data_IF_686112157811
#
_entry.id   IF_686112157811
#
_cell.length_a   1.000
_cell.length_b   1.000
_cell.length_c   1.000
_cell.angle_alpha   90.00
_cell.angle_beta   90.00
_cell.angle_gamma   90.00
#
_symmetry.space_group_name_H-M   'P 1'
#
loop_
_entity.id
_entity.type
_entity.pdbx_description
1 polymer ?
#
# COMPACT_ATOMS: atom_id res chain seq x y z
N UNK A 1 25.80 25.11 -11.45
CA UNK A 1 24.88 24.79 -10.41
C UNK A 1 25.05 23.92 -9.71
N UNK A 2 25.52 23.47 -8.13
CA UNK A 2 25.17 22.24 -7.96
C UNK A 2 23.93 21.56 -8.10
N UNK A 3 23.31 20.76 -8.32
CA UNK A 3 21.96 20.02 -7.39
C UNK A 3 21.96 19.93 -6.15
N UNK A 4 22.22 19.75 -5.55
CA UNK A 4 22.12 20.20 -4.05
C UNK A 4 21.81 21.55 -3.87
N UNK A 5 22.86 22.99 -4.39
CA UNK A 5 22.35 23.95 -3.96
C UNK A 5 20.67 24.38 -4.52
N UNK A 6 20.52 24.16 -5.60
CA UNK A 6 18.89 23.93 -6.28
C UNK A 6 18.07 23.35 -5.20
N UNK A 7 18.42 22.10 -5.03
CA UNK A 7 17.65 21.46 -4.00
C UNK A 7 17.23 22.38 -2.51
N UNK A 8 18.40 22.75 -2.12
CA UNK A 8 18.19 23.51 -1.01
C UNK A 8 16.95 25.15 -0.91
N UNK A 9 17.59 25.72 -2.03
CA UNK A 9 17.06 26.75 -1.97
C UNK A 9 15.62 26.91 -2.63
N UNK A 10 15.13 25.50 -3.03
CA UNK A 10 13.74 25.05 -3.19
C UNK A 10 13.31 24.75 -2.09
N UNK A 11 13.93 24.33 -0.76
CA UNK A 11 13.06 23.45 0.40
C UNK A 11 13.09 25.03 1.42
N UNK A 12 14.13 26.28 1.34
CA UNK A 12 13.88 27.36 1.77
C UNK A 12 12.62 27.97 1.40
N UNK A 13 12.59 28.25 -0.11
CA UNK A 13 11.47 28.89 -0.54
C UNK A 13 10.09 28.33 -0.09
N UNK A 14 10.37 26.71 0.02
CA UNK A 14 8.93 26.25 0.55
C UNK A 14 8.98 26.26 2.07
N UNK A 15 9.83 26.58 2.67
CA UNK A 15 9.66 26.98 3.98
C UNK A 15 8.95 28.46 4.20
N UNK A 16 9.58 29.26 3.49
CA UNK A 16 9.03 30.52 3.63
C UNK A 16 8.21 31.38 3.50
N UNK A 17 7.57 30.14 2.13
CA UNK A 17 6.16 30.65 1.79
C UNK A 17 4.60 30.22 2.08
N UNK A 18 5.36 28.90 3.88
CA UNK A 18 4.72 28.10 4.61
C UNK A 18 3.75 27.02 4.22
N UNK A 19 4.49 26.50 3.02
CA UNK A 19 4.14 25.28 2.90
C UNK A 19 4.25 23.89 3.89
N UNK A 20 4.88 23.73 4.68
CA UNK A 20 5.32 23.02 5.88
C UNK A 20 3.69 23.49 7.17
N UNK A 21 3.56 24.85 6.60
CA UNK A 21 2.28 24.89 8.36
C UNK A 21 0.95 24.01 8.49
N UNK A 22 0.52 23.47 7.10
CA UNK A 22 -0.63 23.16 6.69
C UNK A 22 -0.70 21.24 6.91
N UNK A 23 0.57 20.86 7.22
CA UNK A 23 0.87 19.71 6.95
C UNK A 23 0.14 18.58 7.71
N UNK A 24 -0.86 17.48 7.48
CA UNK A 24 -1.04 16.64 7.52
C UNK A 24 -0.50 15.80 8.79
N UNK A 25 -0.83 16.24 10.14
CA UNK A 25 -0.54 15.68 11.35
C UNK A 25 0.96 16.89 11.77
N UNK A 26 0.91 17.58 11.54
CA UNK A 26 1.66 19.00 12.38
C UNK A 26 1.39 18.64 13.65
N UNK A 27 2.38 18.94 14.98
CA UNK A 27 1.92 18.97 16.05
C UNK A 27 1.31 17.67 16.63
N UNK A 28 1.22 16.86 16.07
CA UNK A 28 0.18 15.14 16.38
C UNK A 28 1.27 14.25 16.52
N UNK A 29 1.14 13.10 17.50
CA UNK A 29 2.33 12.09 17.68
C UNK A 29 1.95 11.48 16.64
N UNK A 30 2.94 10.73 15.91
CA UNK A 30 3.11 10.14 15.08
C UNK A 30 2.51 8.27 15.64
N UNK A 31 1.48 8.32 14.47
CA UNK A 31 1.41 6.68 14.46
C UNK A 31 1.88 5.90 14.12
N UNK A 32 2.87 4.74 15.01
CA UNK A 32 3.38 3.80 14.81
C UNK A 32 2.71 2.79 14.94
N UNK A 33 1.52 2.40 15.05
CA UNK A 33 1.16 1.47 15.98
C UNK A 33 1.41 0.01 14.39
N UNK A 34 1.08 0.52 13.39
CA UNK A 34 1.22 -0.27 12.49
C UNK A 34 2.92 -0.43 12.26
N UNK A 35 3.76 0.00 12.74
CA UNK A 35 5.32 -0.25 12.60
C UNK A 35 5.66 -1.55 13.74
N UNK A 36 5.07 -1.31 15.13
CA UNK A 36 5.34 -1.83 15.88
C UNK A 36 4.69 -3.42 16.05
N UNK A 37 3.28 -3.59 15.84
CA UNK A 37 2.84 -4.57 14.96
C UNK A 37 3.10 -5.75 13.74
N UNK A 38 3.83 -5.00 13.05
CA UNK A 38 4.83 -5.63 12.33
C UNK A 38 6.75 -6.36 12.91
N UNK A 39 6.04 -7.39 12.39
CA UNK A 39 7.49 -8.11 13.13
C UNK A 39 9.01 -7.78 12.65
N UNK A 40 9.68 -7.92 13.79
CA UNK A 40 10.86 -6.49 14.08
C UNK A 40 11.88 -6.87 12.45
N UNK A 41 12.30 -8.23 12.14
CA UNK A 41 13.18 -8.46 10.57
C UNK A 41 12.08 -8.12 10.00
N UNK A 42 10.72 -7.39 9.61
CA UNK A 42 10.78 -6.95 8.47
C UNK A 42 9.83 -5.69 8.47
N UNK A 43 9.90 -4.94 9.48
CA UNK A 43 9.98 -3.13 9.75
C UNK A 43 10.30 -2.23 8.61
N UNK A 44 11.87 -3.31 8.84
CA UNK A 44 12.25 -1.94 7.25
C UNK A 44 11.99 -1.74 5.88
N UNK A 45 11.90 -3.38 6.07
CA UNK A 45 11.37 -4.13 4.63
C UNK A 45 9.73 -2.78 4.00
N UNK A 46 8.67 -3.32 5.09
CA UNK A 46 7.51 -2.85 4.66
C UNK A 46 7.51 -1.02 4.93
N UNK A 47 8.45 -0.63 5.87
CA UNK A 47 8.19 0.93 5.87
C UNK A 47 8.94 1.88 4.66
N UNK A 48 10.17 0.96 4.11
CA UNK A 48 10.23 1.30 2.60
C UNK A 48 9.38 1.17 1.58
N UNK A 49 8.53 0.16 1.86
CA UNK A 49 7.80 -0.35 0.50
C UNK A 49 6.45 1.04 0.66
N UNK A 50 6.05 1.09 1.94
CA UNK A 50 4.92 1.86 2.21
C UNK A 50 5.72 3.29 2.05
N UNK A 51 6.67 3.70 1.98
CA UNK A 51 6.90 4.92 1.93
C UNK A 51 7.42 5.37 0.18
N UNK A 52 8.02 4.30 -0.32
CA UNK A 52 8.65 4.48 -1.56
C UNK A 52 7.41 4.31 -3.26
N UNK A 53 5.94 4.55 -2.83
CA UNK A 53 4.98 4.03 -3.09
C UNK A 53 4.86 2.10 -3.69
N UNK A 54 5.89 1.65 -3.71
CA UNK A 54 6.00 0.65 -4.52
C UNK A 54 4.95 -0.63 -3.13
N UNK A 55 3.78 -1.24 -4.37
CA UNK A 55 2.89 -1.94 -3.43
C UNK A 55 3.08 -3.55 -3.81
N UNK A 56 3.43 -4.08 -2.16
CA UNK A 56 4.22 -5.44 -2.53
C UNK A 56 3.09 -6.37 -3.16
N UNK A 57 3.19 -7.62 -4.29
CA UNK A 57 2.87 -8.42 -5.02
C UNK A 57 1.24 -8.73 -4.08
N UNK A 58 1.35 -9.12 -2.75
CA UNK A 58 0.24 -9.69 -1.89
C UNK A 58 -0.56 -8.53 -1.95
N UNK A 59 -0.15 -7.84 -1.60
CA UNK A 59 -1.18 -6.59 -1.59
C UNK A 59 -1.93 -6.06 -2.61
N UNK A 60 -1.22 -6.27 -4.31
CA UNK A 60 -1.80 -5.43 -5.26
C UNK A 60 -2.79 -6.82 -5.30
N UNK A 61 -2.72 -8.37 -5.28
CA UNK A 61 -3.49 -9.52 -4.99
C UNK A 61 -4.87 -9.20 -4.20
N UNK A 62 -4.61 -8.02 -3.20
CA UNK A 62 -5.47 -8.06 -2.42
C UNK A 62 -6.31 -7.56 -2.63
N UNK A 63 -5.91 -6.10 -3.02
CA UNK A 63 -7.07 -5.32 -3.85
C UNK A 63 -7.70 -5.43 -4.99
N UNK A 64 -6.88 -6.68 -5.86
CA UNK A 64 -7.69 -6.75 -6.95
C UNK A 64 -9.20 -7.79 -6.58
N UNK A 65 -8.72 -8.81 -5.69
CA UNK A 65 -10.13 -9.41 -5.06
C UNK A 65 -10.53 -8.36 -4.18
N UNK A 66 -10.90 -7.36 -3.76
CA UNK A 66 -11.65 -6.48 -3.08
C UNK A 66 -12.14 -6.03 -4.56
N UNK A 67 -11.50 -5.25 -5.87
CA UNK A 67 -12.37 -4.62 -6.91
C UNK A 67 -12.93 -5.53 -7.41
N UNK A 68 -12.75 -7.11 -7.07
CA UNK A 68 -13.71 -8.13 -7.66
C UNK A 68 -14.95 -8.26 -6.95
N UNK A 69 -15.15 -8.49 -5.47
CA UNK A 69 -15.87 -8.35 -4.49
C UNK A 69 -17.32 -7.04 -4.92
N UNK A 70 -16.56 -5.93 -5.12
CA UNK A 70 -17.05 -4.55 -5.10
C UNK A 70 -17.75 -4.99 -6.51
N UNK A 71 -17.45 -5.00 -7.59
CA UNK A 71 -17.89 -5.71 -8.87
C UNK A 71 -19.00 -6.31 -8.76
N UNK A 72 -18.83 -7.66 -8.22
CA UNK A 72 -19.54 -8.77 -7.50
C UNK A 72 -21.14 -7.96 -6.77
N UNK A 73 -20.95 -7.50 -5.98
CA UNK A 73 -21.94 -6.66 -5.31
C UNK A 73 -22.51 -5.69 -5.90
N UNK A 74 -22.01 -4.81 -7.12
CA UNK A 74 -22.95 -4.23 -7.49
C UNK A 74 -23.63 -4.60 -8.67
N UNK A 75 -23.38 -6.12 -9.41
CA UNK A 75 -23.45 -6.24 -10.54
C UNK A 75 -24.98 -7.41 -10.05
N UNK A 76 -26.27 -6.99 -11.14
CA UNK A 76 -27.79 -7.88 -10.69
C UNK A 76 -27.57 -8.95 -12.05
N UNK A 77 -26.80 -8.88 -12.74
CA UNK A 77 -26.70 -10.15 -13.46
C UNK A 77 -26.16 -11.41 -12.96
N UNK A 78 -27.10 -12.71 -12.95
CA UNK A 78 -27.27 -14.16 -12.23
C UNK A 78 -25.79 -14.90 -13.63
N UNK A 79 -25.79 -14.50 -14.62
CA UNK A 79 -24.67 -14.87 -15.09
C UNK A 79 -23.13 -14.79 -14.95
N UNK A 80 -23.25 -13.10 -14.91
CA UNK A 80 -22.06 -12.24 -14.34
C UNK A 80 -21.47 -12.84 -13.16
N UNK A 81 -22.54 -12.17 -11.94
CA UNK A 81 -21.75 -12.92 -10.69
C UNK A 81 -21.02 -14.37 -10.61
N UNK A 82 -21.90 -15.62 -11.36
CA UNK A 82 -20.89 -16.61 -11.27
C UNK A 82 -19.70 -16.52 -11.79
N UNK A 83 -19.40 -16.08 -12.82
CA UNK A 83 -18.04 -15.62 -13.42
C UNK A 83 -17.21 -14.95 -12.13
N UNK A 84 -17.88 -13.78 -11.84
CA UNK A 84 -17.16 -12.86 -10.86
C UNK A 84 -16.68 -13.99 -9.52
N UNK A 85 -17.46 -14.71 -8.93
CA UNK A 85 -17.57 -15.26 -8.10
C UNK A 85 -16.05 -16.52 -8.19
N UNK A 86 -16.21 -16.95 -9.58
CA UNK A 86 -15.26 -18.16 -10.29
C UNK A 86 -14.02 -16.99 -9.92
N UNK A 87 -13.44 -16.52 -10.76
CA UNK A 87 -12.38 -15.27 -11.10
C UNK A 87 -11.90 -14.85 -9.22
N UNK A 88 -12.82 -14.51 -8.59
CA UNK A 88 -12.57 -14.35 -7.28
C UNK A 88 -12.19 -15.36 -6.35
N UNK A 89 -12.11 -16.81 -6.59
CA UNK A 89 -12.01 -17.97 -6.06
C UNK A 89 -10.37 -18.27 -6.51
N UNK A 90 -10.57 -18.30 -7.73
CA UNK A 90 -9.44 -18.37 -8.78
C UNK A 90 -8.10 -17.78 -8.09
N UNK A 91 -8.41 -16.21 -8.04
CA UNK A 91 -7.63 -15.14 -7.46
C UNK A 91 -6.97 -15.13 -6.19
N UNK A 92 -8.12 -15.89 -5.16
CA UNK A 92 -7.78 -15.76 -3.85
C UNK A 92 -6.94 -17.19 -3.14
N UNK A 93 -7.54 -18.43 -4.29
CA UNK A 93 -6.13 -19.87 -4.31
C UNK A 93 -4.65 -19.34 -4.95
N UNK A 94 -4.49 -18.73 -5.37
CA UNK A 94 -3.38 -18.05 -6.36
C UNK A 94 -2.70 -17.39 -4.79
N UNK A 95 -3.51 -16.29 -4.47
CA UNK A 95 -2.95 -15.71 -3.16
C UNK A 95 -2.45 -16.90 -2.15
N UNK A 96 -3.15 -17.44 -1.75
CA UNK A 96 -3.10 -18.27 -0.56
C UNK A 96 -1.88 -19.63 -1.10
N UNK A 97 -1.42 -19.52 -1.71
CA UNK A 97 -0.14 -20.16 -2.34
C UNK A 97 1.14 -19.55 -2.49
N UNK A 98 0.85 -18.38 -3.01
CA UNK A 98 1.69 -17.59 -3.14
C UNK A 98 2.67 -17.19 -1.50
N UNK A 99 1.44 -16.83 -0.28
CA UNK A 99 1.86 -17.01 0.50
C UNK A 99 2.21 -17.96 1.50
N UNK A 100 1.79 -19.54 1.34
CA UNK A 100 2.34 -20.34 1.81
C UNK A 100 3.83 -20.66 1.03
N UNK A 101 3.88 -20.76 0.26
CA UNK A 101 5.32 -20.22 -0.28
C UNK A 101 6.52 -19.67 0.35
N UNK A 102 5.93 -18.18 0.79
CA UNK A 102 6.61 -17.41 1.54
C UNK A 102 7.10 -17.97 2.90
N UNK A 103 5.90 -18.00 3.45
CA UNK A 103 5.87 -19.13 5.19
C UNK A 103 7.06 -20.22 4.69
N UNK A 104 6.98 -21.18 4.10
CA UNK A 104 8.32 -21.63 3.65
C UNK A 104 9.31 -21.61 3.83
N UNK A 105 10.08 -20.63 2.85
CA UNK A 105 10.84 -19.87 2.59
C UNK A 105 11.49 -18.93 3.91
N UNK A 106 11.00 -18.84 4.78
CA UNK A 106 11.11 -18.07 5.79
C UNK A 106 11.47 -18.93 7.38
#
# INVERSE_FOLDING_TARGET
MSIEKFVEDQIKKAMADGEFDNLSGKGKPLDLDAYFQTPEHLRICYSILKNSSFVPEEIQMLKEIEALREQLASCSDEALKHQLSKTIREKVLSFNLTMERQKRNK
#
